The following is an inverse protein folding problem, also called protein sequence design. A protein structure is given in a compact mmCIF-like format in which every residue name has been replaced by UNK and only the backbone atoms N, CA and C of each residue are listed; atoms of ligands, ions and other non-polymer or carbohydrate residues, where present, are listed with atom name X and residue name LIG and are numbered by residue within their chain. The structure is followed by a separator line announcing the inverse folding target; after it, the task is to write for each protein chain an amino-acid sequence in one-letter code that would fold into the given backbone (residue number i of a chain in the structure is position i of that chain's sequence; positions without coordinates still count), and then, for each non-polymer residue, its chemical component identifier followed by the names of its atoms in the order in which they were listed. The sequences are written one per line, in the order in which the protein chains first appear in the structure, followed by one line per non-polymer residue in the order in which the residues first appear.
data_IF_900166525842
#
_entry.id   IF_900166525842
#
_cell.length_a   1.000
_cell.length_b   1.000
_cell.length_c   1.000
_cell.angle_alpha   90.00
_cell.angle_beta   90.00
_cell.angle_gamma   90.00
#
_symmetry.space_group_name_H-M   'P 1'
#
loop_
_entity.id
_entity.type
_entity.pdbx_description
1 polymer ?
#
# COMPACT_ATOMS: atom_id res chain seq x y z
N UNK A 1 2.23 8.85 40.75
CA UNK A 1 2.68 7.17 40.21
C UNK A 1 3.80 7.46 38.87
N UNK A 2 4.91 7.83 38.88
CA UNK A 2 5.68 7.39 37.70
C UNK A 2 6.13 6.11 36.31
N UNK A 3 5.28 5.99 35.91
CA UNK A 3 5.59 4.86 34.66
C UNK A 3 6.96 4.91 33.79
N UNK A 4 8.20 4.23 34.57
CA UNK A 4 9.13 4.07 33.49
C UNK A 4 8.67 3.69 32.18
N UNK A 5 9.11 4.73 31.28
CA UNK A 5 8.83 4.45 30.23
C UNK A 5 9.75 3.73 29.67
N UNK A 6 9.75 2.21 29.36
CA UNK A 6 10.75 1.12 29.21
C UNK A 6 10.09 1.36 27.61
N UNK A 7 11.17 2.35 26.41
CA UNK A 7 11.35 2.11 24.87
C UNK A 7 12.39 1.71 24.47
N UNK A 8 11.99 0.87 23.19
CA UNK A 8 13.02 -0.03 22.51
C UNK A 8 12.93 0.59 21.18
N UNK A 9 13.75 1.90 20.55
CA UNK A 9 13.41 2.02 19.19
C UNK A 9 14.78 1.56 18.27
N UNK A 10 14.38 0.93 17.11
CA UNK A 10 15.29 1.06 16.30
C UNK A 10 15.32 1.80 14.88
N UNK A 11 16.55 2.83 14.83
CA UNK A 11 16.53 3.39 13.43
C UNK A 11 17.42 2.54 12.41
N UNK A 12 16.86 2.15 11.65
CA UNK A 12 17.60 1.46 10.32
C UNK A 12 18.35 2.25 9.55
N UNK A 13 17.83 3.54 9.70
CA UNK A 13 18.40 4.55 8.82
C UNK A 13 20.04 5.32 9.09
N UNK A 14 19.86 5.10 10.55
CA UNK A 14 21.65 5.48 11.17
C UNK A 14 22.87 4.36 11.05
N UNK A 15 21.93 2.86 10.54
CA UNK A 15 22.54 2.16 10.78
C UNK A 15 23.56 1.71 9.58
N UNK A 16 24.98 1.23 9.33
CA UNK A 16 25.93 1.07 8.98
C UNK A 16 25.75 -0.18 8.04
N UNK A 17 26.42 -1.26 7.29
CA UNK A 17 26.58 -2.22 6.96
C UNK A 17 27.99 -2.85 7.98
N UNK A 18 28.56 -2.35 8.13
CA UNK A 18 29.92 -2.48 9.43
C UNK A 18 29.12 -2.64 11.18
N UNK A 19 28.23 -1.52 11.11
CA UNK A 19 27.63 -2.08 12.16
C UNK A 19 26.35 -3.16 12.45
N UNK A 20 25.99 -3.59 11.27
CA UNK A 20 25.30 -4.84 11.60
C UNK A 20 26.43 -6.06 11.73
N UNK A 21 27.63 -6.03 11.05
CA UNK A 21 28.30 -7.25 11.37
C UNK A 21 29.00 -7.08 12.97
N UNK A 22 29.42 -5.65 13.48
CA UNK A 22 30.01 -5.82 14.59
C UNK A 22 28.31 -6.17 15.62
N UNK A 23 27.33 -6.03 14.91
CA UNK A 23 26.39 -6.66 15.95
C UNK A 23 26.02 -8.00 16.22
N UNK A 24 26.48 -8.73 14.94
CA UNK A 24 26.48 -10.35 14.93
C UNK A 24 27.80 -10.37 16.02
N UNK A 25 28.97 -10.07 15.78
CA UNK A 25 30.35 -10.07 16.99
C UNK A 25 30.12 -9.65 17.71
N UNK A 26 29.94 -8.42 17.99
CA UNK A 26 30.50 -7.72 19.35
C UNK A 26 28.97 -7.49 20.41
N UNK A 27 29.48 -8.36 21.85
CA UNK A 27 28.29 -8.23 22.83
C UNK A 27 28.03 -6.82 23.29
N UNK A 28 28.58 -5.95 22.72
CA UNK A 28 28.11 -4.37 23.08
C UNK A 28 27.59 -3.71 22.51
N UNK A 29 26.04 -3.44 22.86
CA UNK A 29 24.90 -2.77 22.58
C UNK A 29 24.87 -1.01 22.80
N UNK A 30 25.88 -1.03 23.74
CA UNK A 30 25.52 0.86 24.27
C UNK A 30 26.20 1.41 23.80
N UNK A 31 27.07 1.29 22.40
CA UNK A 31 27.65 2.74 21.70
C UNK A 31 27.20 2.49 20.36
N UNK A 32 25.79 2.67 20.03
CA UNK A 32 25.35 2.10 18.51
C UNK A 32 24.47 2.96 18.49
N UNK A 33 24.33 4.18 17.49
CA UNK A 33 23.57 5.13 17.08
C UNK A 33 22.21 4.71 16.62
N UNK A 34 22.12 3.79 16.42
CA UNK A 34 20.56 2.91 15.92
C UNK A 34 19.83 2.49 16.84
N UNK A 35 20.31 2.53 18.07
CA UNK A 35 19.62 1.33 19.13
C UNK A 35 19.59 2.70 20.34
N UNK A 36 17.55 2.63 20.82
CA UNK A 36 17.71 3.80 21.65
C UNK A 36 16.93 2.80 22.47
N UNK A 37 17.38 2.83 23.91
CA UNK A 37 16.78 2.30 24.55
C UNK A 37 16.75 2.79 26.16
N UNK A 38 15.35 3.02 27.21
CA UNK A 38 15.94 3.25 28.25
C UNK A 38 15.83 2.65 29.75
N UNK A 39 16.06 1.54 29.14
CA UNK A 39 16.85 0.42 30.27
C UNK A 39 18.62 -0.27 30.24
N UNK A 40 19.16 0.55 31.19
CA UNK A 40 20.33 0.03 31.24
C UNK A 40 20.85 -1.29 31.94
N UNK A 41 20.19 -2.42 31.77
CA UNK A 41 20.12 -3.25 32.36
C UNK A 41 19.84 -4.31 31.36
N UNK A 42 21.13 -4.43 30.62
CA UNK A 42 21.85 -5.71 29.94
C UNK A 42 22.72 -6.76 30.59
N UNK A 43 21.96 -7.28 31.78
CA UNK A 43 23.01 -8.39 32.58
C UNK A 43 23.61 -9.50 31.63
N UNK A 44 24.54 -8.88 31.87
CA UNK A 44 25.73 -10.03 31.28
C UNK A 44 25.27 -11.76 31.66
N UNK A 45 24.60 -12.14 31.77
CA UNK A 45 24.74 -13.54 32.25
C UNK A 45 23.53 -14.24 31.89
N UNK A 46 22.73 -13.70 30.82
CA UNK A 46 21.45 -14.07 30.20
C UNK A 46 22.26 -14.99 29.11
N UNK A 47 21.87 -16.89 29.29
CA UNK A 47 22.32 -17.95 28.00
C UNK A 47 21.22 -17.00 26.54
N UNK A 48 20.49 -16.31 26.56
CA UNK A 48 19.51 -15.89 25.35
C UNK A 48 19.97 -14.80 25.06
N UNK A 49 21.45 -14.31 25.77
CA UNK A 49 21.87 -13.29 24.82
C UNK A 49 22.12 -13.10 23.51
N UNK A 50 22.41 -14.48 22.74
CA UNK A 50 22.71 -14.28 21.62
C UNK A 50 21.41 -14.06 20.56
N UNK A 51 20.36 -15.11 20.80
CA UNK A 51 19.04 -15.35 20.33
C UNK A 51 18.41 -13.61 20.06
N UNK A 52 18.35 -13.31 21.21
CA UNK A 52 18.01 -11.27 21.27
C UNK A 52 18.74 -10.85 20.27
N UNK A 53 19.78 -10.56 20.33
CA UNK A 53 20.63 -10.04 19.20
C UNK A 53 20.52 -10.40 17.64
N UNK A 54 20.32 -11.19 18.15
CA UNK A 54 19.89 -12.34 15.84
C UNK A 54 18.58 -11.58 15.58
N UNK A 55 17.50 -11.59 16.82
CA UNK A 55 16.43 -10.90 16.74
C UNK A 55 16.38 -9.62 15.90
N UNK A 56 16.85 -8.54 17.06
CA UNK A 56 17.43 -7.07 16.99
C UNK A 56 18.00 -6.90 14.84
N UNK A 57 19.42 -8.14 14.87
CA UNK A 57 20.01 -8.03 13.43
C UNK A 57 18.83 -8.41 12.39
N UNK A 58 18.50 -9.45 12.23
CA UNK A 58 17.05 -9.78 11.26
C UNK A 58 16.23 -8.66 11.81
N UNK A 59 15.47 -8.04 12.30
CA UNK A 59 14.80 -6.82 12.57
C UNK A 59 15.26 -5.68 11.45
N UNK A 60 16.40 -5.04 12.15
CA UNK A 60 17.09 -4.06 10.90
C UNK A 60 17.50 -4.73 9.66
N UNK A 61 17.81 -5.82 9.27
CA UNK A 61 18.39 -6.71 7.99
C UNK A 61 16.74 -6.00 7.22
N UNK A 62 15.65 -6.59 7.69
CA UNK A 62 14.57 -6.65 7.09
C UNK A 62 13.76 -5.06 7.11
N UNK A 63 14.04 -4.11 7.93
CA UNK A 63 13.50 -2.77 7.79
C UNK A 63 14.28 -2.47 6.44
N UNK A 64 15.99 -2.63 6.66
CA UNK A 64 16.90 -2.05 5.50
C UNK A 64 16.09 -2.50 4.38
N UNK A 65 15.89 -3.73 4.06
CA UNK A 65 15.46 -4.30 2.47
C UNK A 65 13.82 -3.84 2.66
N UNK A 66 13.04 -3.28 3.01
CA UNK A 66 12.03 -2.64 2.66
C UNK A 66 12.09 -1.65 2.36
N UNK A 67 13.03 -0.70 2.98
CA UNK A 67 13.45 0.65 2.24
C UNK A 67 14.05 0.57 1.03
N UNK A 68 15.06 -0.48 0.96
CA UNK A 68 15.74 -0.55 -0.46
C UNK A 68 14.72 -1.10 -1.60
N UNK A 69 13.47 -1.74 -1.42
CA UNK A 69 12.70 -2.57 -2.16
C UNK A 69 11.44 -1.59 -1.98
N UNK A 70 11.25 -0.39 -1.98
CA UNK A 70 10.61 1.01 -1.74
C UNK A 70 10.25 1.18 -2.87
N UNK A 71 11.37 1.84 -4.13
CA UNK A 71 11.33 1.96 -5.14
C UNK A 71 10.94 0.92 -6.35
N UNK A 72 11.78 0.44 -6.05
CA UNK A 72 11.26 -1.17 -7.29
C UNK A 72 9.99 -1.78 -7.27
N UNK A 73 9.50 -1.61 -5.67
CA UNK A 73 8.21 -2.06 -5.32
C UNK A 73 7.30 -0.96 -6.10
N UNK A 74 7.48 -0.13 -5.80
CA UNK A 74 6.56 1.15 -6.35
C UNK A 74 6.47 0.71 -7.90
N UNK A 75 7.75 0.63 -8.21
CA UNK A 75 7.67 0.52 -10.00
C UNK A 75 6.92 -0.77 -10.76
N UNK A 76 7.29 -1.34 -9.51
CA UNK A 76 6.67 -2.98 -10.07
C UNK A 76 5.07 -2.63 -9.99
N UNK A 77 4.74 -1.71 -8.72
CA UNK A 77 3.56 -1.64 -9.32
C UNK A 77 2.65 -1.13 -10.27
N UNK A 78 3.38 0.39 -10.45
CA UNK A 78 2.79 0.76 -11.72
C UNK A 78 3.17 0.24 -12.86
N UNK A 79 3.86 -0.71 -13.36
CA UNK A 79 4.00 -1.23 -14.45
C UNK A 79 2.93 -2.40 -14.41
N UNK A 80 2.90 -2.81 -13.19
CA UNK A 80 1.33 -4.32 -13.30
C UNK A 80 0.40 -3.04 -13.37
N UNK A 81 -0.06 -1.85 -13.28
CA UNK A 81 -1.17 -1.59 -13.33
C UNK A 81 -1.14 -0.97 -15.04
N UNK A 82 0.11 -0.69 -15.36
CA UNK A 82 -0.35 0.06 -16.64
C UNK A 82 -0.45 -1.07 -18.06
N UNK A 83 0.37 -2.07 -17.66
CA UNK A 83 -0.02 -3.51 -18.13
C UNK A 83 -1.21 -3.87 -18.24
N UNK A 84 -1.81 -4.01 -17.39
CA UNK A 84 -3.14 -4.28 -17.11
C UNK A 84 -4.28 -3.39 -17.48
N UNK A 85 -4.33 -2.24 -17.39
CA UNK A 85 -4.99 -0.77 -18.12
C UNK A 85 -5.01 -1.14 -19.86
N UNK A 86 -3.22 -1.32 -20.73
CA UNK A 86 -2.93 -1.21 -21.77
C UNK A 86 -3.80 -2.76 -22.66
N UNK A 87 -3.91 -3.64 -21.51
CA UNK A 87 -4.31 -5.05 -22.06
C UNK A 87 -5.73 -5.16 -22.09
N UNK A 88 -6.40 -4.17 -20.62
CA UNK A 88 -7.95 -4.15 -21.23
C UNK A 88 -8.65 -3.23 -22.19
N UNK A 89 -8.00 -1.95 -22.72
CA UNK A 89 -8.11 -0.70 -23.54
C UNK A 89 -8.31 -1.47 -24.66
N UNK A 90 -7.26 -2.29 -25.24
CA UNK A 90 -6.68 -3.16 -26.29
C UNK A 90 -7.62 -4.30 -26.32
N UNK A 91 -8.12 -4.74 -26.27
CA UNK A 91 -9.23 -5.51 -25.94
C UNK A 91 -8.34 -6.98 -25.73
N UNK A 92 -7.37 -7.17 -24.68
CA UNK A 92 -6.39 -8.16 -24.24
C UNK A 92 -5.42 -8.39 -24.85
N UNK A 93 -4.73 -9.74 -24.38
CA UNK A 93 -3.18 -10.11 -24.55
C UNK A 93 -2.39 -9.95 -25.86
N UNK A 94 -4.05 -10.94 -26.56
CA UNK A 94 -3.59 -11.31 -28.66
C UNK A 94 -3.97 -10.33 -29.28
N UNK A 95 -4.51 -9.30 -28.83
CA UNK A 95 -5.32 -7.95 -29.46
C UNK A 95 -3.91 -6.64 -29.39
N UNK A 96 -3.00 -7.12 -28.48
CA UNK A 96 -1.71 -6.14 -28.53
C UNK A 96 -0.93 -6.19 -29.42
N UNK A 97 -0.43 -7.29 -30.12
CA UNK A 97 0.49 -7.15 -31.35
C UNK A 97 0.12 -7.22 -32.50
N UNK A 98 -1.01 -7.14 -33.11
CA UNK A 98 -1.74 -6.90 -34.05
C UNK A 98 -2.49 -5.53 -34.41
N UNK A 99 -2.65 -5.05 -33.32
CA UNK A 99 -2.65 -3.41 -32.69
C UNK A 99 -1.91 -2.79 -33.15
N UNK A 100 -0.36 -2.99 -32.82
CA UNK A 100 0.53 -2.28 -33.04
C UNK A 100 0.94 -2.23 -33.92
N UNK A 101 0.87 -3.15 -34.97
CA UNK A 101 1.50 -3.11 -36.47
C UNK A 101 0.28 -2.50 -37.28
N UNK A 102 -0.89 -2.50 -36.68
CA UNK A 102 -1.66 -1.45 -37.37
C UNK A 102 -2.11 -0.04 -36.97
N UNK A 103 -1.22 0.15 -36.27
CA UNK A 103 -1.05 1.53 -35.45
C UNK A 103 -1.86 2.05 -34.55
N UNK A 104 -3.12 1.15 -34.04
CA UNK A 104 -4.21 1.25 -33.47
C UNK A 104 -4.18 1.24 -31.99
N UNK A 105 -2.72 0.68 -31.61
CA UNK A 105 -2.91 1.22 -30.27
C UNK A 105 -2.93 2.37 -29.15
N UNK A 106 -4.26 2.08 -28.06
CA UNK A 106 -4.71 2.86 -26.91
C UNK A 106 -3.79 2.95 -25.77
N UNK A 107 -2.89 3.65 -25.71
CA UNK A 107 -2.41 4.35 -24.55
C UNK A 107 -2.78 4.67 -23.06
N UNK A 108 -2.61 3.56 -22.20
CA UNK A 108 -3.31 4.15 -21.02
C UNK A 108 -3.08 5.51 -20.47
N UNK A 109 -4.20 6.30 -19.81
CA UNK A 109 -4.04 7.75 -19.60
C UNK A 109 -4.17 7.44 -17.89
N UNK A 110 -3.42 7.77 -16.73
CA UNK A 110 -4.08 7.98 -15.83
C UNK A 110 -4.57 8.77 -14.70
N UNK A 111 -5.34 9.80 -15.51
CA UNK A 111 -6.12 10.55 -15.35
C UNK A 111 -7.05 10.26 -15.96
N UNK A 112 -7.51 9.21 -16.79
CA UNK A 112 -8.57 9.29 -17.82
C UNK A 112 -9.53 8.19 -16.61
N UNK A 113 -11.13 8.38 -16.96
CA UNK A 113 -12.06 7.34 -16.43
C UNK A 113 -12.19 6.03 -16.83
N UNK A 114 -11.30 6.04 -17.87
CA UNK A 114 -10.96 4.28 -18.18
C UNK A 114 -9.81 3.41 -17.39
N UNK A 115 -8.95 4.22 -17.06
CA UNK A 115 -8.16 3.63 -15.72
C UNK A 115 -8.14 3.16 -14.62
N UNK A 116 -8.40 2.33 -14.61
CA UNK A 116 -8.55 1.45 -13.29
C UNK A 116 -7.29 1.03 -12.06
N UNK A 117 -6.97 0.90 -10.89
CA UNK A 117 -5.63 0.60 -10.66
C UNK A 117 -5.74 -0.60 -10.50
N UNK A 118 -4.55 -1.01 -9.84
CA UNK A 118 -4.06 -2.36 -9.56
C UNK A 118 -5.19 -3.38 -9.47
N UNK A 119 -5.97 -2.65 -7.90
CA UNK A 119 -6.93 -3.22 -7.25
C UNK A 119 -8.47 -3.53 -8.20
N UNK A 120 -8.43 -2.94 -9.12
CA UNK A 120 -9.50 -2.18 -9.88
C UNK A 120 -9.44 -3.06 -10.83
N UNK A 121 -8.54 -3.50 -11.62
CA UNK A 121 -8.04 -4.99 -12.63
C UNK A 121 -8.16 -5.89 -11.75
N UNK A 122 -7.95 -6.82 -10.29
CA UNK A 122 -8.25 -7.40 -10.54
C UNK A 122 -9.84 -7.80 -9.62
N UNK A 123 -10.39 -7.41 -9.13
CA UNK A 123 -11.64 -7.19 -9.25
C UNK A 123 -12.50 -6.03 -10.37
N UNK A 124 -13.15 -6.73 -11.39
CA UNK A 124 -13.84 -5.27 -12.27
C UNK A 124 -15.34 -5.46 -11.58
N UNK A 125 -15.47 -6.04 -10.51
CA UNK A 125 -17.09 -5.76 -10.18
C UNK A 125 -17.44 -3.55 -9.92
N UNK A 126 -18.41 -3.46 -10.55
CA UNK A 126 -18.67 -2.18 -10.39
C UNK A 126 -20.01 -2.29 -9.48
N UNK A 127 -21.00 -2.52 -9.95
CA UNK A 127 -22.38 -2.64 -9.13
C UNK A 127 -22.62 -3.82 -8.44
N UNK A 128 -23.29 -3.77 -7.66
CA UNK A 128 -23.76 -4.58 -6.22
C UNK A 128 -25.06 -5.36 -6.94
N UNK A 129 -25.21 -6.97 -6.84
CA UNK A 129 -26.11 -7.85 -7.24
C UNK A 129 -27.28 -7.47 -7.12
N UNK A 130 -28.43 -7.38 -7.50
CA UNK A 130 -29.94 -6.99 -7.48
C UNK A 130 -30.68 -8.00 -7.26
N UNK A 131 -29.81 -8.79 -6.18
CA UNK A 131 -30.69 -9.86 -5.84
C UNK A 131 -30.15 -9.52 -4.55
N UNK A 132 -29.80 -9.23 -3.83
CA UNK A 132 -29.45 -9.08 -2.41
C UNK A 132 -30.41 -7.67 -2.07
N UNK A 133 -31.16 -8.21 -0.80
CA UNK A 133 -32.11 -7.26 -0.39
C UNK A 133 -31.22 -6.19 0.51
N UNK A 134 -31.73 -4.65 -0.22
CA UNK A 134 -31.23 -3.98 0.08
C UNK A 134 -31.67 -3.54 1.71
N UNK A 135 -30.96 -3.09 2.68
CA UNK A 135 -30.50 -2.97 3.85
C UNK A 135 -30.12 -4.29 4.79
N UNK A 136 -30.41 -5.34 4.51
CA UNK A 136 -29.33 -6.32 4.80
C UNK A 136 -28.07 -6.48 5.52
N UNK A 137 -27.82 -6.93 6.58
CA UNK A 137 -26.33 -7.46 7.03
C UNK A 137 -24.89 -7.51 5.67
N UNK A 138 -25.48 -8.24 4.31
CA UNK A 138 -25.09 -9.02 3.14
C UNK A 138 -24.87 -7.62 2.38
N UNK A 139 -25.74 -6.85 2.45
CA UNK A 139 -25.81 -5.43 1.36
C UNK A 139 -24.97 -4.42 1.82
N UNK A 140 -25.16 -4.12 3.52
CA UNK A 140 -23.90 -3.25 3.79
C UNK A 140 -22.40 -3.56 3.70
N UNK A 141 -22.42 -5.43 4.23
CA UNK A 141 -21.03 -5.79 4.13
C UNK A 141 -20.69 -5.35 2.65
N UNK A 142 -21.15 -5.95 1.25
CA UNK A 142 -20.88 -5.69 0.12
C UNK A 142 -20.80 -4.22 -0.20
N UNK A 143 -21.54 -3.35 0.05
CA UNK A 143 -21.69 -1.77 -0.19
C UNK A 143 -19.92 -1.41 0.53
N UNK A 144 -19.76 -1.57 1.14
CA UNK A 144 -18.40 -1.06 2.52
C UNK A 144 -17.15 -2.23 1.41
N UNK A 145 -17.40 -3.12 1.44
CA UNK A 145 -15.87 -3.30 0.42
C UNK A 145 -16.23 -2.93 -0.24
N UNK A 146 -17.23 -2.35 -1.91
CA UNK A 146 -17.22 -2.22 -3.22
C UNK A 146 -16.55 -0.40 -2.86
N UNK A 147 -17.11 -0.09 -1.70
CA UNK A 147 -16.72 1.84 -1.29
C UNK A 147 -15.38 1.97 -1.05
N UNK A 148 -14.47 0.58 -0.02
CA UNK A 148 -13.14 0.48 -0.03
C UNK A 148 -12.51 0.29 -0.75
N UNK A 149 -12.66 -0.25 -2.00
CA UNK A 149 -12.07 -0.43 -3.05
C UNK A 149 -12.02 0.57 -4.00
N UNK A 150 -13.24 1.06 -4.42
CA UNK A 150 -13.36 2.62 -4.91
C UNK A 150 -12.16 3.52 -4.74
N UNK A 151 -11.94 3.44 -3.09
CA UNK A 151 -11.22 4.92 -2.88
C UNK A 151 -9.98 4.52 -2.70
N UNK A 152 -9.70 3.72 -3.87
CA UNK A 152 -8.02 3.53 -4.34
C UNK A 152 -8.31 3.85 -6.11
N UNK A 153 -9.13 4.16 -6.64
CA UNK A 153 -9.26 4.64 -7.40
C UNK A 153 -9.05 5.93 -7.97
N UNK A 154 -8.78 6.30 -9.00
CA UNK A 154 -8.96 8.28 -9.84
C UNK A 154 -10.07 8.49 -9.46
N UNK A 155 -10.33 9.77 -9.19
CA UNK A 155 -11.29 10.67 -9.19
C UNK A 155 -12.32 10.55 -10.09
N UNK A 156 -11.64 10.33 -11.61
CA UNK A 156 -12.38 10.55 -12.65
C UNK A 156 -13.04 9.13 -12.70
N UNK A 157 -12.02 7.82 -12.61
CA UNK A 157 -13.06 6.59 -12.30
C UNK A 157 -13.85 6.63 -11.38
N UNK A 158 -13.70 6.96 -10.50
CA UNK A 158 -14.44 7.47 -9.13
C UNK A 158 -15.90 8.11 -9.73
N UNK A 159 -16.21 9.00 -10.40
CA UNK A 159 -16.73 10.00 -10.67
C UNK A 159 -17.86 9.26 -11.75
N UNK A 160 -17.13 8.41 -12.89
CA UNK A 160 -18.11 7.90 -13.93
C UNK A 160 -18.97 6.49 -13.43
N UNK A 161 -18.21 5.69 -12.12
CA UNK A 161 -18.89 4.85 -11.38
C UNK A 161 -20.14 5.58 -10.52
N UNK A 162 -20.01 6.14 -10.33
CA UNK A 162 -21.06 6.95 -9.27
C UNK A 162 -22.29 7.77 -10.03
N UNK A 163 -21.93 8.16 -10.98
CA UNK A 163 -23.07 9.08 -11.90
C UNK A 163 -23.43 7.71 -12.96
N UNK A 164 -22.65 6.75 -13.52
CA UNK A 164 -23.43 6.31 -14.44
C UNK A 164 -23.82 4.72 -13.96
N UNK A 165 -23.09 3.88 -13.15
CA UNK A 165 -23.42 3.17 -12.24
C UNK A 165 -24.68 3.18 -11.10
N UNK A 166 -24.06 3.79 -9.98
CA UNK A 166 -24.56 4.06 -8.91
C UNK A 166 -25.71 4.97 -9.10
N UNK A 167 -25.87 5.52 -10.40
CA UNK A 167 -27.18 6.59 -10.64
C UNK A 167 -27.36 7.16 -8.99
N UNK A 168 -26.06 8.06 -8.68
CA UNK A 168 -26.00 8.89 -7.62
C UNK A 168 -26.33 10.23 -8.00
N UNK A 169 -27.60 10.47 -8.71
CA UNK A 169 -28.26 11.89 -9.76
C UNK A 169 -28.27 12.64 -8.54
N UNK A 170 -27.71 13.63 -7.82
CA UNK A 170 -27.83 14.77 -6.86
C UNK A 170 -28.31 14.55 -5.43
N UNK A 171 -27.50 13.65 -4.63
CA UNK A 171 -27.73 13.52 -3.42
C UNK A 171 -26.39 14.61 -2.97
N UNK A 172 -26.95 15.85 -2.16
CA UNK A 172 -26.50 16.99 -1.68
C UNK A 172 -24.55 16.59 -1.31
N UNK A 173 -23.40 17.59 -2.05
CA UNK A 173 -22.22 17.56 -1.77
C UNK A 173 -22.18 17.57 -0.28
N UNK A 174 -22.05 16.39 0.32
CA UNK A 174 -21.64 17.20 1.99
C UNK A 174 -20.37 18.14 1.74
N UNK A 175 -20.14 18.94 2.75
CA UNK A 175 -18.90 19.70 2.86
C UNK A 175 -18.00 19.06 2.91
N UNK A 176 -17.81 17.26 3.59
CA UNK A 176 -16.53 17.10 3.58
C UNK A 176 -16.11 16.54 2.40
N UNK A 177 -17.06 16.16 1.19
CA UNK A 177 -16.14 16.10 0.36
C UNK A 177 -15.73 16.59 -0.57
N UNK A 178 -16.42 17.82 -0.41
CA UNK A 178 -15.41 18.91 -1.07
C UNK A 178 -14.36 19.14 -0.05
N UNK A 179 -14.06 18.98 1.26
CA UNK A 179 -13.13 19.11 1.37
C UNK A 179 -11.76 18.63 1.50
N UNK A 180 -12.20 16.72 1.23
CA UNK A 180 -11.26 15.96 0.84
C UNK A 180 -10.70 15.91 -0.56
N UNK A 181 -11.46 16.58 -1.29
CA UNK A 181 -10.94 16.85 -2.85
C UNK A 181 -9.95 18.06 -2.96
N UNK A 182 -10.40 18.81 -2.32
CA UNK A 182 -9.26 19.66 -2.41
C UNK A 182 -8.07 20.11 -1.37
N UNK A 183 -8.22 18.91 -0.61
CA UNK A 183 -7.09 18.34 0.17
C UNK A 183 -6.05 17.70 -0.23
N UNK A 184 -6.42 16.73 -1.49
CA UNK A 184 -5.62 15.60 -2.01
C UNK A 184 -5.76 14.68 -1.38
N UNK A 185 -6.82 14.43 -0.58
CA UNK A 185 -6.67 13.50 0.15
C UNK A 185 -7.16 11.83 -0.07
N UNK A 186 -7.94 12.33 -1.38
CA UNK A 186 -8.42 11.44 -2.15
C UNK A 186 -7.87 11.29 -3.79
#
# INVERSE_FOLDING_TARGET
MCTTENYFVLDPRGATFSDLIRLLFSSDLRNRRFIHSSEDRLEDNDPCKFRRRWIIFVSIVIQKLMILLRKPLYFFGFSLGFWFNLLYINGGFFMILPNLFKGKIIWPEETSSTFASLNGNLDGRVELDGRIERGSKRYKAMLSIMASKLSYENINFVSSVLHNHWKLDSYEETPCHKSALKLGLL
#
